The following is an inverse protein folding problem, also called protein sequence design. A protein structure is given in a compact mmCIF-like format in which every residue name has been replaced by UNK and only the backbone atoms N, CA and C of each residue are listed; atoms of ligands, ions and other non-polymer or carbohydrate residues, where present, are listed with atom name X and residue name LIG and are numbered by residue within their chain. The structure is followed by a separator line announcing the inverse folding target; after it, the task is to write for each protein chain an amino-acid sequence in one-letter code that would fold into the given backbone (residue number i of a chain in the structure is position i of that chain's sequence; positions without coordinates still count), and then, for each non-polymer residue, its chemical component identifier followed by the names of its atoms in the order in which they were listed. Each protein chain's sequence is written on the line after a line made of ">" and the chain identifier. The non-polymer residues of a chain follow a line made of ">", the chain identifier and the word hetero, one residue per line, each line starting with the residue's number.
data_IF_631754476899
#
_entry.id   IF_631754476899
#
_cell.length_a   1.000
_cell.length_b   1.000
_cell.length_c   1.000
_cell.angle_alpha   90.00
_cell.angle_beta   90.00
_cell.angle_gamma   90.00
#
_symmetry.space_group_name_H-M   'P 1'
#
loop_
_entity.id
_entity.type
_entity.pdbx_description
1 polymer ?
#
# COMPACT_ATOMS: atom_id res chain seq x y z
N UNK A 1 56.91 -37.74 -19.57
CA UNK A 1 56.56 -38.09 -20.50
C UNK A 1 55.26 -38.47 -20.44
N UNK A 2 54.31 -37.46 -21.36
CA UNK A 2 53.79 -37.52 -22.27
C UNK A 2 52.46 -38.44 -22.04
N UNK A 3 51.12 -37.60 -21.88
CA UNK A 3 50.27 -37.24 -23.12
C UNK A 3 49.15 -38.49 -22.84
N UNK A 4 48.03 -38.46 -23.20
CA UNK A 4 47.26 -37.82 -23.69
C UNK A 4 45.72 -37.49 -23.58
N UNK A 5 44.81 -36.06 -23.21
CA UNK A 5 43.67 -35.72 -23.30
C UNK A 5 43.10 -36.67 -24.98
N UNK A 6 41.80 -36.13 -24.96
CA UNK A 6 41.32 -36.27 -26.64
C UNK A 6 40.23 -34.99 -25.61
N UNK A 7 40.07 -33.93 -26.39
CA UNK A 7 38.99 -33.33 -27.86
C UNK A 7 37.57 -33.50 -27.73
N UNK A 8 37.00 -32.56 -27.39
CA UNK A 8 36.57 -31.61 -27.60
C UNK A 8 35.55 -31.45 -29.04
N UNK A 9 34.31 -31.81 -28.99
CA UNK A 9 33.73 -31.13 -30.48
C UNK A 9 32.71 -29.93 -30.01
N UNK A 10 33.15 -28.75 -30.73
CA UNK A 10 32.13 -27.82 -30.57
C UNK A 10 31.04 -28.00 -31.33
N UNK A 11 29.99 -27.24 -31.11
CA UNK A 11 28.39 -27.10 -31.94
C UNK A 11 28.84 -25.29 -31.79
N UNK A 12 29.05 -24.84 -32.98
CA UNK A 12 29.33 -23.29 -33.39
C UNK A 12 27.68 -23.20 -33.28
N UNK A 13 27.47 -21.66 -32.00
CA UNK A 13 26.13 -20.50 -32.76
C UNK A 13 26.87 -19.59 -32.00
N UNK A 14 27.46 -18.87 -32.74
CA UNK A 14 27.88 -17.40 -32.48
C UNK A 14 26.81 -16.41 -31.78
N UNK A 15 26.92 -16.09 -30.36
CA UNK A 15 26.24 -14.97 -30.92
C UNK A 15 26.79 -13.39 -30.86
N UNK A 16 26.29 -13.15 -31.69
CA UNK A 16 26.71 -11.73 -32.45
C UNK A 16 26.60 -10.17 -31.26
N UNK A 17 27.66 -10.24 -30.35
CA UNK A 17 27.71 -9.02 -29.93
C UNK A 17 27.61 -8.10 -30.27
N UNK A 18 25.85 -7.83 -30.30
CA UNK A 18 25.29 -6.63 -30.14
C UNK A 18 25.67 -4.80 -29.32
N UNK A 19 26.84 -4.49 -29.57
CA UNK A 19 26.95 -3.18 -28.56
C UNK A 19 25.74 -2.54 -28.00
N UNK A 20 25.70 -2.71 -26.69
CA UNK A 20 25.31 -1.04 -26.02
C UNK A 20 25.06 -0.17 -26.34
N UNK A 21 24.87 0.51 -27.11
CA UNK A 21 24.79 1.86 -27.52
C UNK A 21 23.85 3.02 -26.42
N UNK A 22 23.87 3.31 -25.80
CA UNK A 22 23.30 4.85 -24.64
C UNK A 22 22.81 5.62 -25.78
N UNK A 23 21.88 5.60 -25.78
CA UNK A 23 21.76 7.05 -26.11
C UNK A 23 19.90 6.83 -25.88
N UNK A 24 18.99 7.71 -24.52
CA UNK A 24 17.70 8.05 -24.01
C UNK A 24 17.38 8.98 -25.16
N UNK A 25 16.56 9.13 -26.53
CA UNK A 25 16.50 10.18 -27.29
C UNK A 25 15.21 10.61 -26.60
N UNK A 26 15.14 11.87 -26.32
CA UNK A 26 14.06 12.84 -25.81
C UNK A 26 12.69 12.61 -26.90
N UNK A 27 11.71 12.11 -26.27
CA UNK A 27 10.63 12.25 -27.54
C UNK A 27 10.07 13.12 -27.03
N UNK A 28 9.81 14.46 -28.14
CA UNK A 28 9.00 15.74 -28.50
C UNK A 28 7.55 15.79 -28.62
N UNK A 29 6.38 14.57 -28.57
CA UNK A 29 4.71 14.60 -28.78
C UNK A 29 4.45 13.46 -27.81
N UNK A 30 3.27 13.57 -28.18
CA UNK A 30 2.74 12.32 -27.12
C UNK A 30 1.41 12.09 -27.37
N UNK A 31 1.10 10.81 -27.60
CA UNK A 31 -0.15 9.98 -27.73
C UNK A 31 -1.10 10.41 -26.51
N UNK A 32 -2.53 10.76 -27.06
CA UNK A 32 -3.22 10.97 -26.01
C UNK A 32 -4.52 10.03 -26.28
N UNK A 33 -4.70 9.40 -25.41
CA UNK A 33 -6.13 8.63 -25.19
C UNK A 33 -7.26 9.11 -24.06
N UNK A 34 -8.00 9.40 -24.68
CA UNK A 34 -9.70 9.23 -23.51
C UNK A 34 -10.37 8.13 -23.77
N UNK A 35 -10.55 7.92 -22.29
CA UNK A 35 -10.72 6.79 -21.58
C UNK A 35 -11.68 7.23 -20.83
N UNK A 36 -12.35 5.46 -20.42
CA UNK A 36 -13.39 5.35 -19.19
C UNK A 36 -13.10 4.22 -18.30
N UNK A 37 -12.73 4.18 -17.23
CA UNK A 37 -12.77 3.11 -16.24
C UNK A 37 -13.12 2.05 -16.85
N UNK A 38 -12.81 0.78 -16.83
CA UNK A 38 -13.20 -0.77 -17.10
C UNK A 38 -14.14 -0.79 -18.46
N UNK A 39 -13.55 0.39 -19.61
CA UNK A 39 -13.94 0.13 -20.83
C UNK A 39 -12.52 -0.79 -21.45
N UNK A 40 -13.10 -1.80 -21.72
CA UNK A 40 -11.85 -2.92 -22.28
C UNK A 40 -11.94 -2.60 -23.64
N UNK A 41 -12.49 -1.70 -24.19
CA UNK A 41 -11.38 -1.46 -25.71
C UNK A 41 -10.46 -0.06 -25.44
N UNK A 42 -10.78 0.48 -24.51
CA UNK A 42 -9.75 1.42 -23.55
C UNK A 42 -8.00 0.70 -23.27
N UNK A 43 -8.43 -0.25 -22.75
CA UNK A 43 -7.12 -0.95 -22.19
C UNK A 43 -6.49 -2.18 -23.43
N UNK A 44 -7.00 -2.55 -24.12
CA UNK A 44 -6.81 -3.20 -25.07
C UNK A 44 -5.80 -1.76 -26.18
N UNK A 45 -6.66 -0.67 -26.15
CA UNK A 45 -6.11 0.31 -26.74
C UNK A 45 -4.13 1.04 -26.44
N UNK A 46 -4.60 0.96 -25.36
CA UNK A 46 -3.50 1.69 -24.56
C UNK A 46 -2.27 0.16 -23.91
N UNK A 47 -2.61 -0.87 -24.19
CA UNK A 47 -1.70 -2.19 -24.61
C UNK A 47 -1.20 -1.75 -25.86
N UNK A 48 -1.18 -1.57 -27.11
CA UNK A 48 -1.58 -1.77 -28.14
C UNK A 48 -0.38 -0.56 -28.37
N UNK A 49 -0.67 0.78 -27.64
CA UNK A 49 0.06 1.72 -27.84
C UNK A 49 1.79 1.63 -26.91
N UNK A 50 1.04 1.26 -25.80
CA UNK A 50 2.74 0.54 -24.85
C UNK A 50 3.39 -0.19 -25.64
N UNK A 51 3.31 -1.03 -26.62
CA UNK A 51 4.14 -1.54 -27.18
C UNK A 51 5.22 -0.81 -27.90
N UNK A 52 4.51 0.13 -28.63
CA UNK A 52 5.58 1.28 -29.66
C UNK A 52 6.45 1.92 -28.61
N UNK A 53 6.76 1.79 -27.25
CA UNK A 53 7.83 2.46 -26.37
C UNK A 53 7.66 4.09 -26.72
N UNK A 54 6.61 4.56 -27.12
CA UNK A 54 5.97 6.15 -27.11
C UNK A 54 5.14 6.66 -25.56
N UNK A 55 5.34 7.55 -25.00
CA UNK A 55 4.26 8.52 -23.76
C UNK A 55 3.37 8.45 -24.43
N UNK A 56 2.28 7.44 -23.66
CA UNK A 56 0.51 7.81 -23.50
C UNK A 56 0.31 8.56 -22.60
N UNK A 57 -0.45 9.45 -23.11
CA UNK A 57 -1.09 10.20 -21.75
C UNK A 57 -2.92 9.65 -21.62
N UNK A 58 -3.03 9.41 -20.72
CA UNK A 58 -4.40 8.65 -20.83
C UNK A 58 -5.05 10.08 -19.93
N UNK A 59 -6.43 10.01 -20.61
CA UNK A 59 -7.31 10.93 -20.08
C UNK A 59 -9.06 10.65 -19.96
N UNK A 60 -9.24 10.03 -18.38
CA UNK A 60 -10.28 9.86 -17.90
C UNK A 60 -11.29 10.63 -17.89
N UNK A 61 -11.95 10.48 -18.69
CA UNK A 61 -13.55 11.42 -19.12
C UNK A 61 -14.62 10.72 -18.14
N UNK A 62 -14.39 10.26 -16.84
CA UNK A 62 -15.21 9.47 -15.82
C UNK A 62 -14.53 10.75 -14.80
N UNK A 63 -13.30 11.30 -14.31
CA UNK A 63 -13.03 11.91 -13.83
C UNK A 63 -13.13 13.51 -14.18
N UNK A 64 -12.98 13.76 -15.35
CA UNK A 64 -13.37 15.37 -16.43
C UNK A 64 -14.53 14.90 -17.30
N UNK A 65 -16.18 14.74 -16.51
CA UNK A 65 -17.15 14.59 -17.53
C UNK A 65 -16.72 16.16 -18.39
N UNK A 66 -16.69 17.32 -18.29
CA UNK A 66 -16.67 18.44 -19.18
C UNK A 66 -15.51 18.31 -20.35
N UNK A 67 -15.01 17.47 -20.27
CA UNK A 67 -13.75 17.26 -21.53
C UNK A 67 -14.83 16.36 -22.78
N UNK A 68 -16.48 16.03 -22.59
CA UNK A 68 -16.67 15.22 -23.32
C UNK A 68 -17.88 15.80 -24.62
N UNK A 69 -17.77 17.04 -24.26
CA UNK A 69 -18.14 17.91 -25.05
C UNK A 69 -17.58 18.52 -26.36
N UNK A 70 -16.24 18.67 -25.73
CA UNK A 70 -14.85 19.19 -26.31
C UNK A 70 -14.79 17.87 -27.39
N UNK A 71 -14.30 16.77 -26.73
CA UNK A 71 -13.84 15.34 -27.19
C UNK A 71 -14.47 15.27 -28.87
N UNK A 72 -16.23 15.24 -28.38
CA UNK A 72 -17.45 14.52 -29.04
C UNK A 72 -17.42 15.90 -30.10
N UNK A 73 -17.02 17.06 -30.43
CA UNK A 73 -16.88 18.11 -30.84
C UNK A 73 -15.67 18.11 -31.94
N UNK A 74 -14.51 18.00 -31.66
CA UNK A 74 -13.55 17.60 -32.41
C UNK A 74 -12.87 15.99 -32.96
N UNK A 75 -13.96 14.98 -32.43
CA UNK A 75 -13.59 13.81 -33.18
C UNK A 75 -14.81 13.42 -33.81
N UNK A 76 -15.96 14.12 -33.60
CA UNK A 76 -17.67 13.72 -34.73
C UNK A 76 -18.26 12.12 -33.97
N UNK A 77 -17.47 12.03 -32.80
CA UNK A 77 -17.80 10.38 -31.95
C UNK A 77 -17.82 10.32 -30.28
N UNK A 78 -19.13 9.74 -29.85
CA UNK A 78 -18.78 10.03 -28.53
C UNK A 78 -18.55 8.41 -27.64
N UNK A 79 -18.28 7.94 -28.58
CA UNK A 79 -17.55 6.95 -27.76
C UNK A 79 -16.10 6.60 -26.99
N UNK A 80 -15.60 5.91 -26.40
CA UNK A 80 -14.33 5.39 -26.00
C UNK A 80 -13.79 4.20 -26.27
N UNK A 81 -12.38 4.29 -26.77
CA UNK A 81 -11.18 5.34 -26.78
C UNK A 81 -11.63 6.48 -27.72
N UNK A 82 -11.30 7.50 -27.90
CA UNK A 82 -10.68 8.27 -28.46
C UNK A 82 -9.37 8.91 -28.69
N UNK A 83 -8.70 8.15 -29.77
CA UNK A 83 -6.97 8.19 -29.77
C UNK A 83 -6.25 9.29 -30.40
N UNK A 84 -5.37 9.59 -29.64
CA UNK A 84 -4.40 11.04 -30.98
C UNK A 84 -3.00 10.83 -30.79
N UNK A 85 -2.12 11.07 -31.95
CA UNK A 85 -0.92 11.47 -32.06
C UNK A 85 -0.49 12.68 -32.18
N UNK A 86 0.07 13.21 -31.50
CA UNK A 86 -0.15 15.01 -31.30
C UNK A 86 -1.21 15.34 -31.85
N UNK A 87 -2.01 16.20 -32.65
CA UNK A 87 -2.82 16.81 -32.93
C UNK A 87 -3.43 15.79 -34.03
N UNK A 88 -3.07 14.40 -34.68
CA UNK A 88 -3.92 13.72 -35.22
C UNK A 88 -4.67 12.67 -35.00
N UNK A 89 -6.16 13.29 -35.10
CA UNK A 89 -7.01 11.75 -34.62
C UNK A 89 -6.97 10.50 -34.88
N UNK A 90 -6.95 9.62 -34.69
CA UNK A 90 -7.44 7.95 -35.41
C UNK A 90 -8.47 7.79 -34.96
N UNK A 91 -9.04 7.74 -33.86
CA UNK A 91 -9.67 7.05 -33.64
C UNK A 91 -10.15 6.23 -32.09
N UNK A 92 -11.14 5.10 -32.50
CA UNK A 92 -11.24 4.32 -31.87
C UNK A 92 -9.75 2.83 -32.07
N UNK A 93 -10.26 1.86 -30.61
CA UNK A 93 -9.48 0.91 -30.12
C UNK A 93 -9.33 -0.47 -32.22
N UNK A 94 -10.68 0.18 -32.72
CA UNK A 94 -10.73 -0.93 -34.11
C UNK A 94 -9.92 0.00 -34.85
N UNK A 95 -10.15 1.03 -34.92
CA UNK A 95 -9.35 1.82 -36.27
C UNK A 95 -7.76 2.00 -35.82
N UNK A 96 -7.23 2.16 -34.93
CA UNK A 96 -5.66 1.57 -34.42
C UNK A 96 -5.71 0.24 -35.14
N UNK A 97 -6.30 -0.95 -34.74
CA UNK A 97 -6.18 -2.31 -34.82
C UNK A 97 -5.85 -2.57 -36.65
N UNK A 98 -6.26 -1.28 -37.16
CA UNK A 98 -6.53 -1.44 -38.66
C UNK A 98 -5.78 -0.78 -39.24
N UNK A 99 -4.77 0.25 -38.49
CA UNK A 99 -3.49 0.95 -39.04
C UNK A 99 -2.83 -0.43 -39.73
N UNK A 100 -1.86 0.25 -40.89
CA UNK A 100 -0.79 -0.22 -41.99
C UNK A 100 0.30 -0.38 -41.17
N UNK A 101 0.88 -1.08 -41.00
CA UNK A 101 2.25 -1.03 -40.55
C UNK A 101 3.39 0.66 -40.75
N UNK A 102 2.94 0.66 -41.93
CA UNK A 102 3.84 1.62 -42.25
C UNK A 102 3.11 3.61 -42.51
N UNK A 103 1.96 3.01 -42.43
CA UNK A 103 0.80 4.28 -41.16
C UNK A 103 1.46 4.52 -40.06
N UNK A 104 1.48 3.08 -39.13
CA UNK A 104 1.91 3.79 -37.91
C UNK A 104 3.18 4.05 -37.36
N UNK A 105 4.25 3.63 -38.32
CA UNK A 105 5.56 3.75 -38.21
C UNK A 105 5.73 5.63 -38.43
N UNK A 106 4.46 6.26 -39.27
CA UNK A 106 4.88 7.46 -39.57
C UNK A 106 4.24 8.36 -38.02
N UNK A 107 3.21 7.75 -37.90
CA UNK A 107 2.55 7.75 -36.38
C UNK A 107 3.95 8.05 -35.52
N UNK A 108 4.07 7.26 -35.57
CA UNK A 108 5.23 6.43 -34.57
C UNK A 108 6.61 7.52 -34.20
N UNK A 109 7.10 7.78 -35.77
CA UNK A 109 8.15 9.32 -35.97
C UNK A 109 7.29 10.35 -35.36
N UNK A 110 6.14 10.86 -36.36
CA UNK A 110 5.78 11.91 -36.08
C UNK A 110 6.01 12.49 -34.43
N UNK A 111 5.08 11.85 -33.11
CA UNK A 111 5.46 11.79 -31.92
C UNK A 111 7.00 11.57 -31.59
N UNK A 112 8.06 11.22 -32.30
CA UNK A 112 9.94 11.67 -32.04
C UNK A 112 9.83 12.79 -32.18
N UNK A 113 9.66 13.19 -33.35
CA UNK A 113 10.35 14.22 -34.04
C UNK A 113 9.79 15.61 -33.97
N UNK A 114 8.31 15.34 -33.57
CA UNK A 114 7.45 17.05 -33.84
C UNK A 114 6.90 17.47 -32.42
N UNK A 115 7.18 18.43 -31.90
CA UNK A 115 6.39 18.92 -30.41
C UNK A 115 4.93 19.01 -30.50
N UNK A 116 3.98 18.68 -29.92
CA UNK A 116 2.57 18.96 -30.08
C UNK A 116 2.30 20.42 -30.41
N UNK A 117 1.62 20.77 -31.21
CA UNK A 117 1.43 22.25 -31.52
C UNK A 117 0.43 22.45 -30.69
N UNK A 118 0.09 23.85 -30.33
CA UNK A 118 -0.38 24.91 -29.54
C UNK A 118 -2.09 24.88 -29.58
N UNK A 119 -2.63 23.73 -30.71
CA UNK A 119 -4.21 23.91 -30.86
C UNK A 119 -4.43 22.52 -30.09
N UNK A 120 -3.49 21.84 -29.88
CA UNK A 120 -3.73 20.11 -28.66
C UNK A 120 -4.83 20.75 -27.60
N UNK A 121 -5.60 20.13 -27.72
CA UNK A 121 -6.72 20.04 -26.43
C UNK A 121 -5.89 20.24 -25.02
N UNK A 122 -6.17 21.49 -24.14
CA UNK A 122 -5.42 21.64 -22.73
C UNK A 122 -5.75 20.24 -21.89
N UNK A 123 -4.76 19.63 -22.33
CA UNK A 123 -5.08 18.37 -20.71
C UNK A 123 -5.33 19.04 -19.44
N UNK A 124 -6.24 18.42 -18.44
CA UNK A 124 -6.59 19.06 -17.09
C UNK A 124 -5.18 18.92 -16.38
N UNK A 125 -5.20 19.91 -15.51
CA UNK A 125 -3.61 20.51 -14.80
C UNK A 125 -3.07 19.16 -13.95
N UNK A 126 -3.66 18.16 -13.64
CA UNK A 126 -3.13 16.83 -13.39
C UNK A 126 -2.62 15.98 -14.47
N UNK A 127 -2.51 16.19 -15.38
CA UNK A 127 -1.85 15.68 -16.64
C UNK A 127 -0.66 16.44 -17.17
N UNK A 128 -0.63 17.68 -16.96
CA UNK A 128 0.72 18.75 -17.11
C UNK A 128 1.99 18.14 -16.45
N UNK A 129 2.12 17.15 -16.09
CA UNK A 129 3.68 16.78 -15.29
C UNK A 129 4.50 16.53 -16.89
N UNK A 130 5.48 16.73 -16.69
CA UNK A 130 6.54 16.34 -17.75
C UNK A 130 6.88 14.71 -17.65
N UNK A 131 7.30 14.42 -19.13
CA UNK A 131 6.57 13.21 -19.49
C UNK A 131 7.44 12.02 -18.18
N UNK A 132 6.40 11.38 -17.59
CA UNK A 132 6.91 9.75 -17.34
C UNK A 132 5.84 8.78 -16.73
N UNK A 133 5.10 8.67 -17.62
CA UNK A 133 3.73 7.64 -17.96
C UNK A 133 3.80 6.64 -18.76
N UNK A 134 4.98 5.82 -18.29
CA UNK A 134 4.89 4.48 -19.09
C UNK A 134 3.34 3.75 -18.09
N UNK A 135 2.65 2.60 -18.81
CA UNK A 135 1.84 1.83 -18.09
C UNK A 135 1.99 1.96 -16.18
N UNK A 136 1.09 2.18 -15.68
CA UNK A 136 1.56 2.08 -14.38
C UNK A 136 1.40 0.47 -13.69
N UNK A 137 3.06 -0.37 -14.05
CA UNK A 137 3.76 -0.87 -12.60
C UNK A 137 3.34 -0.32 -11.33
N UNK A 138 2.84 -0.10 -10.56
CA UNK A 138 2.64 0.21 -9.36
C UNK A 138 4.42 0.80 -8.80
N UNK A 139 4.74 1.80 -9.06
CA UNK A 139 6.01 3.05 -9.14
C UNK A 139 6.59 3.13 -7.72
N UNK A 140 5.84 2.62 -6.89
CA UNK A 140 6.18 2.89 -5.45
C UNK A 140 4.99 1.81 -4.89
N UNK A 141 6.11 1.36 -3.95
CA UNK A 141 5.93 0.41 -2.80
C UNK A 141 4.38 0.57 -2.12
N UNK A 142 4.36 2.24 -1.44
CA UNK A 142 3.61 2.42 -0.86
C UNK A 142 2.03 2.48 -1.52
N UNK A 143 2.14 2.74 -2.80
CA UNK A 143 0.89 2.64 -3.57
C UNK A 143 0.39 1.30 -3.91
N UNK A 144 1.03 0.61 -3.90
CA UNK A 144 0.48 -1.05 -3.95
C UNK A 144 0.00 -1.79 -2.69
N UNK A 145 0.89 -1.10 -1.47
CA UNK A 145 0.13 -1.34 -0.04
C UNK A 145 -1.26 -0.68 -0.21
N UNK A 146 -1.30 0.66 -0.46
CA UNK A 146 -2.85 1.16 -0.52
C UNK A 146 -3.63 0.78 -1.28
N UNK A 147 -3.31 0.27 -2.00
CA UNK A 147 -4.45 -1.01 -3.76
C UNK A 147 -4.68 -1.73 -2.89
N UNK A 148 -4.03 -2.92 -2.19
CA UNK A 148 -4.43 -3.93 -1.62
C UNK A 148 -5.01 -3.45 0.03
N UNK A 149 -5.04 -2.61 0.00
CA UNK A 149 -5.64 -1.70 1.87
C UNK A 149 -7.03 -1.46 1.10
N UNK A 150 -7.01 -0.93 0.03
CA UNK A 150 -8.32 -0.38 -0.23
C UNK A 150 -9.37 -1.25 -0.60
N UNK A 151 -9.08 -2.38 -1.77
CA UNK A 151 -9.82 -3.73 -2.12
C UNK A 151 -10.32 -4.78 -0.88
N UNK A 152 -9.24 -4.70 0.32
CA UNK A 152 -9.45 -5.77 0.91
C UNK A 152 -10.84 -5.14 2.25
N UNK A 153 -10.58 -3.42 2.13
CA UNK A 153 -11.73 -2.68 2.91
C UNK A 153 -12.90 -2.86 2.26
N UNK A 154 -12.82 -2.85 0.70
CA UNK A 154 -13.63 -2.79 0.09
C UNK A 154 -14.83 -4.39 0.85
N UNK A 155 -14.06 -4.96 0.01
CA UNK A 155 -14.46 -6.73 0.38
C UNK A 155 -14.92 -6.77 2.07
N UNK A 156 -13.95 -6.75 2.97
CA UNK A 156 -14.60 -6.29 4.36
C UNK A 156 -16.07 -5.63 4.60
N UNK A 157 -16.17 -4.91 3.83
CA UNK A 157 -17.53 -3.99 4.24
C UNK A 157 -18.37 -4.58 3.48
N UNK A 158 -18.43 -5.31 2.22
CA UNK A 158 -19.20 -5.46 1.77
C UNK A 158 -19.93 -7.22 2.29
N UNK A 159 -19.00 -7.87 3.30
CA UNK A 159 -19.28 -9.31 3.47
C UNK A 159 -19.69 -8.85 4.99
N UNK A 160 -19.33 -7.80 5.91
CA UNK A 160 -19.58 -7.70 7.01
C UNK A 160 -21.42 -7.55 7.32
N UNK A 161 -21.79 -8.16 8.05
CA UNK A 161 -23.13 -8.55 8.61
C UNK A 161 -24.13 -7.37 8.82
N UNK A 162 -25.55 -7.30 8.49
CA UNK A 162 -25.62 -5.87 9.21
C UNK A 162 -25.80 -5.05 10.31
N UNK A 163 -25.48 -5.77 11.71
CA UNK A 163 -25.72 -6.11 12.78
C UNK A 163 -23.75 -4.80 13.26
N UNK A 164 -23.01 -5.07 12.26
CA UNK A 164 -21.73 -4.99 11.92
C UNK A 164 -20.72 -5.77 12.81
N UNK A 165 -21.22 -6.85 13.38
CA UNK A 165 -20.76 -7.63 14.23
C UNK A 165 -19.91 -9.13 13.96
N UNK A 166 -20.30 -9.31 12.81
CA UNK A 166 -19.24 -11.02 12.24
C UNK A 166 -18.93 -10.24 10.41
N UNK A 167 -18.15 -10.86 9.83
CA UNK A 167 -17.44 -11.19 8.74
C UNK A 167 -17.86 -12.70 7.74
N UNK A 168 -18.53 -12.46 7.17
CA UNK A 168 -18.65 -13.89 6.06
C UNK A 168 -17.60 -14.06 5.12
N UNK A 169 -16.36 -14.58 6.03
CA UNK A 169 -15.20 -14.72 5.41
C UNK A 169 -15.08 -15.82 3.71
N UNK A 170 -16.12 -17.00 4.17
CA UNK A 170 -16.29 -17.61 3.31
C UNK A 170 -16.54 -17.25 1.88
N UNK A 171 -17.82 -16.42 2.15
CA UNK A 171 -18.60 -15.56 0.51
C UNK A 171 -17.51 -15.02 0.54
N UNK A 172 -16.55 -13.79 1.09
CA UNK A 172 -15.42 -13.31 0.83
C UNK A 172 -14.49 -14.12 -0.33
N UNK A 173 -14.19 -14.93 0.29
CA UNK A 173 -13.00 -16.03 -0.20
C UNK A 173 -13.26 -16.82 -1.73
N UNK A 174 -14.97 -16.67 -2.27
CA UNK A 174 -15.54 -17.04 -3.58
C UNK A 174 -15.45 -15.53 -4.29
N UNK A 175 -15.04 -14.48 -3.62
CA UNK A 175 -15.39 -13.26 -4.87
C UNK A 175 -14.15 -12.77 -5.66
N UNK A 176 -14.69 -13.07 -6.86
CA UNK A 176 -14.06 -12.43 -8.16
C UNK A 176 -12.67 -10.91 -7.92
N UNK A 177 -13.69 -10.36 -6.74
CA UNK A 177 -12.20 -9.27 -6.07
C UNK A 177 -11.59 -9.77 -5.19
N UNK A 178 -11.87 -10.36 -4.53
CA UNK A 178 -10.93 -11.53 -3.45
C UNK A 178 -9.49 -12.39 -4.67
N UNK A 179 -9.97 -12.66 -5.55
CA UNK A 179 -9.34 -13.65 -6.22
C UNK A 179 -8.38 -12.39 -7.11
N UNK A 180 -8.86 -11.05 -7.85
CA UNK A 180 -7.68 -10.13 -7.67
C UNK A 180 -7.03 -9.38 -6.92
N UNK A 181 -7.58 -9.38 -5.83
CA UNK A 181 -6.81 -8.82 -4.71
C UNK A 181 -5.42 -9.84 -4.71
N UNK A 182 -5.81 -11.24 -4.28
CA UNK A 182 -4.38 -12.51 -4.64
C UNK A 182 -3.41 -12.22 -5.56
N UNK A 183 -4.27 -11.51 -6.80
CA UNK A 183 -2.97 -11.66 -8.14
C UNK A 183 -2.34 -10.27 -7.79
N UNK A 184 -3.15 -9.54 -7.36
CA UNK A 184 -1.96 -8.33 -6.98
C UNK A 184 -1.39 -8.42 -5.70
N UNK A 185 -1.38 -8.99 -4.72
CA UNK A 185 -0.45 -9.31 -3.59
C UNK A 185 0.75 -9.98 -4.12
N UNK A 186 0.40 -10.71 -5.34
CA UNK A 186 1.67 -11.15 -6.02
C UNK A 186 2.98 -10.44 -5.89
N UNK A 187 2.41 -9.15 -6.56
CA UNK A 187 3.58 -8.46 -7.25
C UNK A 187 4.44 -7.37 -5.97
N UNK A 188 3.86 -7.44 -4.64
CA UNK A 188 4.53 -7.45 -3.58
C UNK A 188 6.04 -8.01 -3.24
N UNK A 189 6.33 -9.12 -4.09
CA UNK A 189 7.37 -10.20 -4.32
C UNK A 189 8.54 -9.20 -5.00
N UNK A 190 8.32 -8.28 -5.88
CA UNK A 190 8.98 -7.16 -6.45
C UNK A 190 9.11 -5.98 -5.97
N UNK A 191 9.28 -5.84 -5.17
CA UNK A 191 9.25 -4.37 -4.34
C UNK A 191 10.44 -4.67 -4.01
N UNK A 192 10.88 -3.07 -4.27
CA UNK A 192 12.20 -2.60 -3.71
C UNK A 192 11.68 -1.81 -2.14
N UNK A 193 12.67 -2.40 -1.16
CA UNK A 193 12.65 -2.44 0.26
C UNK A 193 13.25 -1.24 0.79
N UNK A 194 14.49 -1.19 0.35
CA UNK A 194 15.37 -0.56 0.90
C UNK A 194 15.95 1.01 0.21
N UNK A 195 15.49 1.54 -0.56
CA UNK A 195 14.97 2.51 -0.82
C UNK A 195 14.08 3.32 -0.60
N UNK A 196 13.10 2.81 0.37
CA UNK A 196 12.09 3.45 0.45
C UNK A 196 12.69 4.04 2.41
N UNK A 197 11.93 5.90 2.28
CA UNK A 197 11.93 6.70 3.26
C UNK A 197 11.03 6.01 4.69
N UNK A 198 11.36 6.41 5.58
CA UNK A 198 10.91 6.04 7.02
C UNK A 198 9.17 6.24 6.82
N UNK A 199 8.84 7.09 6.14
CA UNK A 199 7.26 7.66 5.49
C UNK A 199 7.10 6.24 4.95
N UNK A 200 7.27 6.13 3.84
CA UNK A 200 7.10 4.80 3.11
C UNK A 200 7.07 3.71 3.64
N UNK A 201 8.24 3.15 4.03
CA UNK A 201 8.05 1.92 5.06
C UNK A 201 6.85 1.90 5.69
N UNK A 202 6.91 3.05 6.61
CA UNK A 202 5.68 2.93 7.62
C UNK A 202 4.24 3.18 6.83
N UNK A 203 3.92 3.39 5.89
CA UNK A 203 2.72 3.80 5.39
C UNK A 203 2.48 2.15 4.21
N UNK A 204 3.66 1.53 3.89
CA UNK A 204 3.55 0.60 2.88
C UNK A 204 3.22 -0.95 4.34
N UNK A 205 4.29 -0.87 5.40
CA UNK A 205 3.59 -2.42 6.36
C UNK A 205 2.91 -1.83 6.95
N UNK A 206 2.66 -0.77 7.32
CA UNK A 206 0.62 -0.85 7.90
C UNK A 206 -0.09 -0.99 7.25
N UNK A 207 -0.17 -0.64 6.22
CA UNK A 207 -1.04 -1.19 4.99
C UNK A 207 -1.25 -2.63 4.45
N UNK A 208 0.13 -3.43 4.62
CA UNK A 208 0.08 -4.95 3.95
C UNK A 208 0.34 -5.43 5.18
N UNK A 209 0.12 -4.83 6.22
CA UNK A 209 -0.25 -5.95 7.50
C UNK A 209 -1.78 -5.68 7.36
N UNK A 210 -2.43 -5.35 8.02
CA UNK A 210 -3.53 -4.89 8.11
C UNK A 210 -4.46 -5.19 7.09
N UNK A 211 -3.79 -5.49 5.53
CA UNK A 211 -4.52 -6.40 4.70
C UNK A 211 -3.95 -7.63 4.57
N UNK A 212 -2.89 -8.15 5.19
CA UNK A 212 -2.55 -9.55 5.38
C UNK A 212 -3.37 -10.20 6.64
N UNK A 213 -3.83 -9.52 7.69
CA UNK A 213 -4.78 -9.75 8.64
C UNK A 213 -6.14 -10.57 7.80
N UNK A 214 -6.57 -9.19 7.56
CA UNK A 214 -7.91 -10.14 6.41
C UNK A 214 -7.66 -11.13 5.60
N UNK A 215 -6.51 -10.97 4.84
CA UNK A 215 -6.00 -11.97 4.25
C UNK A 215 -5.81 -13.15 4.72
N UNK A 216 -5.30 -13.38 5.73
CA UNK A 216 -5.20 -14.21 6.52
C UNK A 216 -6.89 -14.81 7.01
N UNK A 217 -7.88 -14.23 7.48
CA UNK A 217 -9.23 -14.75 8.03
C UNK A 217 -9.44 -14.88 6.66
N UNK A 218 -9.76 -14.99 5.94
CA UNK A 218 -10.29 -15.47 5.14
C UNK A 218 -9.53 -16.52 4.28
N UNK A 219 -8.70 -17.12 4.05
CA UNK A 219 -7.80 -18.33 4.21
C UNK A 219 -8.07 -19.71 4.97
N UNK A 220 -7.44 -18.71 6.29
CA UNK A 220 -7.28 -19.97 7.67
C UNK A 220 -8.30 -19.73 8.59
N UNK A 221 -9.25 -19.08 8.39
CA UNK A 221 -10.60 -18.15 9.50
C UNK A 221 -9.45 -17.48 10.64
N UNK A 222 -10.65 -16.99 11.40
CA UNK A 222 -9.77 -16.18 12.59
C UNK A 222 -9.85 -17.35 13.93
N UNK A 223 -8.67 -16.52 14.35
CA UNK A 223 -8.23 -17.67 15.85
C UNK A 223 -8.98 -17.63 17.06
N UNK A 224 -9.41 -18.73 17.25
CA UNK A 224 -10.38 -18.79 18.10
C UNK A 224 -9.82 -18.93 19.76
N UNK A 225 -8.42 -19.21 19.35
CA UNK A 225 -7.45 -19.12 21.29
C UNK A 225 -6.34 -19.26 20.83
N UNK A 226 -5.34 -18.88 21.90
CA UNK A 226 -4.44 -18.74 22.10
C UNK A 226 -3.42 -19.36 20.88
N UNK A 227 -3.31 -20.77 20.68
CA UNK A 227 -2.73 -21.26 20.16
C UNK A 227 -2.49 -21.20 18.58
N UNK A 228 -4.09 -21.20 18.37
CA UNK A 228 -4.66 -20.72 16.95
C UNK A 228 -3.81 -19.40 16.66
N UNK A 229 -4.09 -18.07 17.99
CA UNK A 229 -3.71 -16.73 16.90
C UNK A 229 -1.63 -17.03 17.10
N UNK A 230 -1.32 -17.71 17.85
CA UNK A 230 0.33 -17.51 18.19
C UNK A 230 0.57 -17.61 16.81
N UNK A 231 -0.29 -19.11 15.82
CA UNK A 231 -0.08 -19.47 14.98
C UNK A 231 -0.34 -18.51 13.90
N UNK A 232 -1.24 -18.07 13.91
CA UNK A 232 -1.60 -17.20 12.65
C UNK A 232 -0.25 -15.95 12.57
N UNK A 233 -0.06 -15.27 14.05
CA UNK A 233 0.55 -14.14 14.02
C UNK A 233 2.50 -14.92 13.21
N UNK A 234 2.29 -15.85 13.60
CA UNK A 234 3.92 -16.31 13.39
C UNK A 234 3.82 -17.06 11.91
N UNK A 235 3.05 -17.48 10.89
CA UNK A 235 3.02 -18.21 9.98
C UNK A 235 2.26 -17.13 8.83
N UNK A 236 1.48 -16.55 9.15
CA UNK A 236 0.47 -15.72 7.87
C UNK A 236 1.71 -15.06 7.71
N UNK A 237 1.87 -14.90 6.49
CA UNK A 237 3.33 -13.98 5.82
C UNK A 237 2.68 -13.66 4.56
N UNK A 238 3.61 -13.07 3.80
CA UNK A 238 3.76 -12.67 2.38
C UNK A 238 5.35 -12.80 1.83
N UNK A 239 5.44 -13.43 0.80
CA UNK A 239 6.85 -12.55 0.15
C UNK A 239 6.66 -11.42 -0.55
N UNK A 240 7.86 -10.60 0.07
CA UNK A 240 7.98 -9.19 -0.52
C UNK A 240 9.45 -8.70 -0.58
N UNK A 241 9.45 -8.32 -1.60
CA UNK A 241 11.19 -7.88 -1.84
C UNK A 241 11.84 -9.36 -2.04
N UNK A 242 11.55 -10.44 -2.68
CA UNK A 242 12.31 -11.83 -2.29
C UNK A 242 12.29 -11.97 -1.29
N UNK A 243 11.70 -11.59 0.24
CA UNK A 243 12.03 -12.25 1.28
C UNK A 243 10.31 -12.89 2.34
N UNK A 244 10.64 -13.55 2.97
CA UNK A 244 9.34 -14.09 3.60
C UNK A 244 8.94 -13.22 4.72
N UNK A 245 7.83 -12.10 4.98
CA UNK A 245 7.13 -11.53 6.09
C UNK A 245 6.18 -12.17 6.66
N UNK A 246 6.30 -12.29 8.21
CA UNK A 246 4.68 -12.87 8.52
C UNK A 246 4.46 -11.13 9.67
N UNK A 247 3.37 -11.42 9.95
CA UNK A 247 2.95 -10.06 10.93
C UNK A 247 3.13 -10.10 11.88
N UNK A 248 4.01 -10.76 12.59
CA UNK A 248 4.96 -10.74 13.59
C UNK A 248 6.50 -10.29 13.16
N UNK A 249 6.91 -10.55 11.79
CA UNK A 249 7.74 -9.75 11.63
C UNK A 249 8.02 -8.47 10.72
N UNK A 250 6.72 -8.13 10.67
CA UNK A 250 6.13 -6.78 9.99
C UNK A 250 6.22 -5.92 11.86
N UNK A 251 5.78 -6.25 12.09
CA UNK A 251 5.36 -5.67 13.59
C UNK A 251 6.57 -5.45 14.12
N UNK A 252 7.13 -6.72 14.23
CA UNK A 252 8.07 -6.39 15.46
C UNK A 252 9.99 -6.24 14.99
N UNK A 253 9.97 -6.51 13.84
CA UNK A 253 10.75 -7.12 13.07
C UNK A 253 11.31 -5.60 12.45
N UNK A 254 10.00 -5.06 11.79
CA UNK A 254 10.24 -4.35 10.63
C UNK A 254 9.78 -2.70 11.56
N UNK A 255 8.65 -2.76 11.97
CA UNK A 255 8.07 -1.36 12.21
C UNK A 255 8.69 -0.68 13.85
N UNK A 256 8.71 -2.20 14.82
CA UNK A 256 9.14 -1.96 16.24
C UNK A 256 10.66 -2.25 15.97
N UNK A 257 11.56 -1.58 15.02
CA UNK A 257 12.85 -1.49 15.00
C UNK A 257 13.47 -3.00 15.77
N UNK A 258 13.34 -4.28 15.30
CA UNK A 258 13.80 -5.60 15.63
C UNK A 258 13.32 -5.74 17.23
N UNK A 259 12.24 -5.34 17.50
CA UNK A 259 12.58 -5.49 19.32
C UNK A 259 11.90 -6.87 19.65
N UNK A 260 11.63 -7.58 20.64
CA UNK A 260 11.20 -8.58 20.76
C UNK A 260 9.41 -8.78 21.06
N UNK A 261 8.46 -9.39 20.67
CA UNK A 261 7.70 -9.63 20.75
C UNK A 261 7.05 -9.82 21.98
N UNK A 262 5.65 -9.63 22.11
CA UNK A 262 5.15 -10.10 23.56
C UNK A 262 5.02 -11.60 23.83
N UNK A 263 5.51 -12.09 24.59
CA UNK A 263 5.91 -13.75 25.14
C UNK A 263 6.81 -14.07 24.26
N UNK A 264 7.69 -13.71 22.80
CA UNK A 264 8.89 -14.25 22.55
C UNK A 264 10.20 -14.36 23.32
N UNK A 265 10.72 -14.71 23.10
CA UNK A 265 11.91 -14.61 23.70
C UNK A 265 13.51 -14.54 22.76
N UNK A 266 12.77 -14.07 21.67
CA UNK A 266 14.00 -13.96 20.65
C UNK A 266 13.60 -12.87 20.04
N UNK A 267 14.63 -11.92 19.28
CA UNK A 267 13.99 -11.15 18.04
C UNK A 267 13.91 -11.51 16.95
N UNK A 268 12.95 -11.03 16.50
CA UNK A 268 12.48 -11.71 15.26
C UNK A 268 13.73 -11.79 14.05
N UNK A 269 14.59 -11.06 13.58
CA UNK A 269 16.14 -10.92 13.25
C UNK A 269 17.08 -11.00 13.82
N UNK A 270 17.92 -12.09 13.49
CA UNK A 270 19.23 -12.07 13.88
C UNK A 270 19.90 -11.04 12.49
N UNK A 271 21.36 -10.82 13.32
CA UNK A 271 22.56 -10.02 12.60
C UNK A 271 22.60 -10.37 11.12
N UNK A 272 22.65 -11.65 10.65
CA UNK A 272 22.70 -11.81 9.22
C UNK A 272 21.69 -12.13 8.66
N UNK A 273 20.20 -11.65 8.88
CA UNK A 273 19.20 -11.65 8.34
C UNK A 273 18.86 -10.88 7.39
N UNK A 274 19.03 -10.76 6.19
CA UNK A 274 18.90 -10.01 4.93
C UNK A 274 17.71 -8.96 5.65
N UNK A 275 16.54 -9.55 6.06
CA UNK A 275 15.45 -8.98 6.37
C UNK A 275 15.82 -7.59 7.80
N UNK A 276 16.52 -7.64 8.52
CA UNK A 276 17.26 -6.70 9.41
C UNK A 276 17.33 -5.30 9.02
N UNK A 277 17.60 -5.23 7.63
CA UNK A 277 18.27 -3.80 6.94
C UNK A 277 16.85 -3.10 6.28
N UNK A 278 15.82 -3.54 6.65
CA UNK A 278 14.56 -3.44 6.26
C UNK A 278 13.86 -2.42 7.37
N UNK A 279 14.51 -3.11 8.67
CA UNK A 279 13.66 -2.27 9.80
C UNK A 279 13.81 -0.97 10.23
N UNK A 280 13.11 -0.15 11.00
CA UNK A 280 12.98 0.91 11.30
C UNK A 280 14.50 1.00 12.26
N UNK A 281 15.11 2.01 12.24
CA UNK A 281 16.32 2.55 13.21
C UNK A 281 15.72 2.93 14.53
N UNK A 282 14.81 2.92 14.80
CA UNK A 282 14.08 3.13 16.35
C UNK A 282 12.37 2.96 16.15
N UNK A 283 11.83 2.12 17.28
CA UNK A 283 9.98 2.01 17.15
C UNK A 283 9.89 3.02 16.84
N UNK A 284 8.50 2.78 15.95
CA UNK A 284 7.23 3.75 16.00
C UNK A 284 6.20 3.39 16.72
N UNK A 285 6.00 4.18 17.99
CA UNK A 285 4.98 3.35 19.62
C UNK A 285 3.62 3.75 19.02
N UNK A 286 3.45 4.62 17.66
CA UNK A 286 2.21 5.28 17.40
C UNK A 286 1.80 3.95 16.49
N UNK A 287 2.62 2.81 15.72
CA UNK A 287 2.02 2.03 15.38
C UNK A 287 0.51 1.08 16.02
N UNK A 288 1.18 0.70 17.09
CA UNK A 288 0.20 0.32 18.31
C UNK A 288 -1.28 0.71 18.16
N UNK A 289 -1.84 2.09 17.68
CA UNK A 289 -2.90 2.53 17.57
C UNK A 289 -3.05 2.11 15.78
N UNK A 290 -2.50 1.49 15.18
CA UNK A 290 -2.50 1.78 13.48
C UNK A 290 -2.66 0.18 12.81
N UNK A 291 -1.98 -0.69 13.58
CA UNK A 291 -2.03 -2.27 13.18
C UNK A 291 -3.55 -2.79 13.97
N UNK A 292 -4.06 -3.61 13.01
CA UNK A 292 -5.01 -4.64 13.55
C UNK A 292 -6.56 -3.81 13.57
N UNK A 293 -7.32 -3.51 12.74
CA UNK A 293 -8.67 -2.58 13.05
C UNK A 293 -9.94 -3.70 12.88
N UNK A 294 -9.40 -4.98 12.70
CA UNK A 294 -9.68 -6.31 12.56
C UNK A 294 -11.05 -6.89 13.43
N UNK A 295 -11.65 -5.68 14.65
CA UNK A 295 -12.82 -5.91 15.25
C UNK A 295 -13.25 -4.55 15.69
N UNK A 296 -14.43 -4.75 16.22
CA UNK A 296 -15.28 -3.52 16.42
C UNK A 296 -14.83 -2.21 17.31
N UNK A 297 -14.82 -0.99 16.68
CA UNK A 297 -13.27 -0.07 17.45
C UNK A 297 -12.42 0.38 16.51
N UNK A 298 -12.17 0.22 15.43
CA UNK A 298 -11.25 0.58 14.62
C UNK A 298 -10.97 1.82 14.60
N UNK A 299 -9.97 2.38 14.59
CA UNK A 299 -9.25 3.84 14.92
C UNK A 299 -9.71 4.26 13.05
N UNK A 300 -10.16 5.75 13.08
CA UNK A 300 -10.80 6.50 12.32
C UNK A 300 -10.21 6.71 10.86
N UNK A 301 -8.50 6.04 10.45
CA UNK A 301 -8.00 6.22 9.52
C UNK A 301 -7.93 4.16 8.96
N UNK A 302 -8.21 4.25 7.31
CA UNK A 302 -9.06 3.61 6.74
C UNK A 302 -7.76 2.65 6.28
N UNK A 303 -6.70 3.82 5.33
CA UNK A 303 -5.02 3.31 4.34
C UNK A 303 -4.12 4.74 4.81
N UNK A 304 -3.21 4.24 5.11
CA UNK A 304 -2.27 5.03 5.36
C UNK A 304 -1.27 5.29 3.99
N UNK A 305 -0.80 6.82 4.03
CA UNK A 305 -0.08 7.30 2.90
C UNK A 305 1.32 7.99 3.55
N UNK A 306 2.21 8.07 2.54
CA UNK A 306 3.29 8.47 3.08
C UNK A 306 3.53 10.22 3.09
N UNK A 307 2.38 10.70 2.57
CA UNK A 307 2.57 12.36 2.92
C UNK A 307 2.22 12.37 4.07
N UNK A 308 1.09 11.53 4.91
CA UNK A 308 0.28 12.18 5.95
C UNK A 308 0.37 11.05 7.34
N UNK A 309 1.40 10.43 7.13
CA UNK A 309 1.48 8.88 7.75
C UNK A 309 1.68 9.33 9.33
N UNK A 310 2.55 10.49 9.61
CA UNK A 310 2.48 10.73 10.91
C UNK A 310 1.36 11.71 11.67
N UNK A 311 0.39 12.56 10.46
CA UNK A 311 -0.99 13.06 11.27
C UNK A 311 -1.75 11.66 11.21
N UNK A 312 -1.79 10.93 10.72
CA UNK A 312 -2.31 9.85 10.33
C UNK A 312 -2.20 9.00 11.56
N UNK A 313 -1.12 8.48 12.06
CA UNK A 313 -0.45 8.10 13.32
C UNK A 313 -1.12 8.53 14.66
N UNK A 314 -1.06 10.19 14.56
CA UNK A 314 -1.44 10.42 15.49
C UNK A 314 -2.63 10.72 15.49
N UNK A 315 -3.69 11.12 14.75
CA UNK A 315 -4.97 10.98 15.04
C UNK A 315 -5.59 9.42 15.30
N UNK A 316 -5.16 8.49 15.07
CA UNK A 316 -5.23 7.43 15.77
C UNK A 316 -4.72 6.92 16.87
N UNK A 317 -3.75 7.41 17.55
CA UNK A 317 -3.64 7.56 18.81
C UNK A 317 -4.43 8.30 19.74
N UNK A 318 -4.96 9.71 19.26
CA UNK A 318 -5.24 10.41 19.65
C UNK A 318 -7.15 9.93 19.91
N UNK A 319 -7.51 9.42 18.80
CA UNK A 319 -8.62 8.95 19.21
C UNK A 319 -9.04 7.45 20.01
N UNK A 320 -7.94 6.63 20.13
CA UNK A 320 -7.54 5.61 21.31
C UNK A 320 -7.42 6.00 22.25
N UNK A 321 -6.82 7.33 22.91
CA UNK A 321 -6.72 8.19 23.73
C UNK A 321 -7.90 8.39 24.76
N UNK A 322 -8.51 8.89 23.62
CA UNK A 322 -10.06 10.13 24.45
C UNK A 322 -10.80 8.95 24.46
N UNK A 323 -10.90 7.81 24.03
CA UNK A 323 -11.99 6.77 24.39
C UNK A 323 -11.69 5.69 25.48
N UNK A 324 -12.65 5.85 26.48
CA UNK A 324 -12.18 5.65 27.52
C UNK A 324 -12.11 3.65 27.29
N UNK A 325 -11.67 2.85 26.80
CA UNK A 325 -10.95 1.64 26.47
C UNK A 325 -9.35 1.81 26.04
N UNK A 326 -9.13 2.81 25.89
CA UNK A 326 -7.31 3.50 25.96
C UNK A 326 -7.20 3.87 26.84
N UNK A 327 -7.74 5.00 27.53
CA UNK A 327 -7.28 5.83 28.84
C UNK A 327 -8.73 5.86 29.92
N UNK A 328 -8.46 5.93 31.08
CA UNK A 328 -9.43 6.92 32.43
C UNK A 328 -8.61 7.24 33.31
N UNK A 329 -9.42 8.26 33.60
CA UNK A 329 -8.20 9.02 34.40
C UNK A 329 -9.04 9.45 36.19
N UNK A 330 -8.81 8.76 36.72
CA UNK A 330 -9.44 9.26 38.22
C UNK A 330 -8.95 9.87 38.87
N UNK A 331 -9.42 11.23 39.12
CA UNK A 331 -8.37 12.25 39.49
C UNK A 331 -8.47 12.31 40.98
N UNK A 332 -9.85 11.53 41.39
CA UNK A 332 -9.92 11.76 43.53
C UNK A 332 -9.02 10.79 43.63
N UNK A 333 -8.95 9.31 42.96
CA UNK A 333 -8.24 8.26 43.83
C UNK A 333 -6.68 8.41 43.31
N UNK A 334 -6.76 9.28 41.97
CA UNK A 334 -5.02 9.42 41.62
C UNK A 334 -4.26 8.21 40.91
N UNK A 335 -5.63 7.63 40.13
CA UNK A 335 -5.60 6.47 39.63
C UNK A 335 -5.74 6.77 37.89
N UNK A 336 -4.86 6.29 37.37
CA UNK A 336 -4.95 6.04 35.81
C UNK A 336 -4.62 4.50 35.26
N UNK A 337 -6.23 4.27 34.93
CA UNK A 337 -6.12 3.15 34.23
C UNK A 337 -6.02 3.07 32.21
N UNK A 338 -5.31 1.97 32.23
CA UNK A 338 -4.76 1.90 30.99
C UNK A 338 -5.40 0.45 30.10
N UNK A 339 -5.22 0.79 28.89
CA UNK A 339 -5.35 -0.35 28.00
C UNK A 339 -3.82 -1.29 27.90
N UNK A 340 -4.73 -2.33 28.10
CA UNK A 340 -3.22 -3.74 28.11
C UNK A 340 -1.77 -2.94 27.09
N UNK A 341 -2.16 -2.77 26.20
CA UNK A 341 -0.89 -2.54 24.80
C UNK A 341 -0.22 -2.08 25.85
N UNK A 342 -0.11 -0.86 26.87
CA UNK A 342 0.74 0.22 27.13
C UNK A 342 1.43 -0.82 28.53
N UNK A 343 0.81 -1.74 28.88
CA UNK A 343 1.56 -3.14 29.24
C UNK A 343 2.50 -3.99 29.04
N UNK A 344 1.88 -4.83 27.72
CA UNK A 344 2.73 -5.12 26.94
C UNK A 344 3.97 -4.88 26.22
N UNK A 345 3.66 -3.53 25.73
CA UNK A 345 4.60 -2.92 24.60
C UNK A 345 4.83 -1.24 25.74
N UNK A 346 5.40 -1.84 27.23
CA UNK A 346 6.30 -0.60 28.21
C UNK A 346 6.81 0.03 27.83
N UNK A 347 8.12 -0.67 27.02
CA UNK A 347 9.33 -0.24 26.73
C UNK A 347 9.06 0.59 25.61
N UNK A 348 7.97 0.80 24.50
CA UNK A 348 8.00 1.32 23.20
C UNK A 348 7.63 2.87 23.93
N UNK A 349 6.83 3.00 25.05
CA UNK A 349 6.22 4.22 25.26
C UNK A 349 7.22 4.72 26.98
N UNK A 350 8.46 4.78 26.49
CA UNK A 350 9.50 4.61 27.58
C UNK A 350 9.89 4.36 28.59
N UNK A 351 9.39 2.98 28.66
CA UNK A 351 9.57 1.94 29.87
C UNK A 351 9.73 1.96 31.48
N UNK A 352 9.05 3.41 31.99
CA UNK A 352 8.34 3.40 33.20
C UNK A 352 7.21 4.43 33.11
N UNK A 353 6.20 4.00 34.10
CA UNK A 353 4.96 4.82 34.55
C UNK A 353 5.25 6.24 34.24
N UNK A 354 5.84 6.98 34.51
CA UNK A 354 5.97 8.22 34.57
C UNK A 354 6.23 9.03 32.96
N UNK A 355 7.15 7.95 32.09
CA UNK A 355 7.68 8.23 30.45
C UNK A 355 6.40 7.95 30.27
N UNK A 356 5.43 6.81 30.38
CA UNK A 356 4.52 5.87 29.85
C UNK A 356 3.43 7.08 29.75
N UNK A 357 3.09 7.82 30.93
CA UNK A 357 2.27 9.38 31.47
C UNK A 357 2.88 10.64 31.11
N UNK A 358 3.71 11.15 30.91
CA UNK A 358 3.92 12.05 29.92
C UNK A 358 3.87 11.58 28.55
N UNK A 359 3.88 10.42 27.85
CA UNK A 359 3.56 10.09 26.19
C UNK A 359 2.51 10.62 25.91
N UNK A 360 1.87 9.56 26.88
CA UNK A 360 0.29 9.78 26.51
C UNK A 360 -0.31 11.13 26.96
N UNK A 361 0.24 12.02 27.51
CA UNK A 361 -0.06 13.43 27.89
C UNK A 361 0.17 14.35 26.78
N UNK A 362 1.25 14.22 25.88
CA UNK A 362 1.72 14.15 25.22
C UNK A 362 1.03 14.27 23.52
N UNK A 363 0.28 13.08 23.54
CA UNK A 363 -0.49 12.31 22.47
C UNK A 363 -2.17 12.44 22.81
N UNK A 364 -2.56 12.84 23.64
CA UNK A 364 -4.12 13.34 23.53
C UNK A 364 -4.32 14.64 23.08
N UNK A 365 -5.63 14.35 22.59
CA UNK A 365 -6.24 15.89 22.17
C UNK A 365 -6.19 17.07 23.43
N UNK A 366 -6.78 18.12 23.43
CA UNK A 366 -7.04 19.43 23.98
C UNK A 366 -8.45 19.14 24.90
N UNK A 367 -8.39 18.21 25.77
CA UNK A 367 -9.64 17.37 26.66
C UNK A 367 -9.70 17.87 28.02
N UNK A 368 -10.99 17.78 28.48
CA UNK A 368 -11.34 17.67 29.67
C UNK A 368 -10.38 16.37 30.60
N UNK A 369 -10.19 15.10 29.95
CA UNK A 369 -9.35 14.40 30.08
C UNK A 369 -7.70 14.11 30.42
N UNK A 370 -7.60 15.36 29.43
CA UNK A 370 -6.07 16.07 29.21
C UNK A 370 -5.90 16.60 30.30
N UNK A 371 -6.77 17.24 31.07
CA UNK A 371 -6.35 18.41 31.71
C UNK A 371 -6.40 17.46 33.56
N UNK A 372 -7.08 16.68 33.29
CA UNK A 372 -7.76 15.91 34.60
C UNK A 372 -6.20 14.90 34.65
N UNK A 373 -5.36 14.51 33.65
CA UNK A 373 -4.25 13.66 33.86
C UNK A 373 -3.15 14.81 34.13
N UNK A 374 -2.83 16.04 33.77
CA UNK A 374 -2.12 16.76 34.01
C UNK A 374 -1.98 17.05 35.19
N UNK A 375 -3.65 17.26 36.06
CA UNK A 375 -3.47 17.63 37.29
C UNK A 375 -2.79 16.81 38.12
N UNK A 376 -3.36 15.40 37.70
CA UNK A 376 -2.85 13.83 38.88
C UNK A 376 -1.22 13.71 38.47
N UNK A 377 -1.06 14.06 37.25
CA UNK A 377 0.93 14.19 37.42
C UNK A 377 1.33 15.04 37.96
N UNK A 378 0.51 16.36 37.96
CA UNK A 378 0.95 17.50 39.04
C UNK A 378 1.24 16.72 40.55
N UNK A 379 0.22 16.25 40.80
CA UNK A 379 -0.19 15.50 42.74
C UNK A 379 0.63 15.23 43.00
N UNK A 380 1.74 14.04 42.03
CA UNK A 380 3.13 13.01 42.58
C UNK A 380 2.67 11.96 43.12
N UNK A 381 1.22 11.52 43.24
CA UNK A 381 0.66 10.56 43.51
C UNK A 381 0.14 9.56 42.40
N UNK A 382 0.65 8.84 41.99
CA UNK A 382 -0.27 8.20 40.72
C UNK A 382 -0.01 6.40 40.95
N UNK A 383 -1.43 6.34 40.29
CA UNK A 383 -1.66 4.44 40.65
C UNK A 383 -1.54 4.10 39.34
N UNK A 384 -1.42 3.56 38.50
CA UNK A 384 -1.17 3.35 37.37
C UNK A 384 -1.60 1.55 37.26
N UNK A 385 -2.96 1.27 36.45
CA UNK A 385 -3.79 0.16 36.57
C UNK A 385 -4.00 -0.20 35.11
N UNK A 386 -4.53 -1.79 34.96
CA UNK A 386 -4.36 -2.23 33.64
C UNK A 386 -5.94 -2.52 33.27
N UNK A 387 -6.53 -2.11 32.16
CA UNK A 387 -8.02 -2.77 32.42
C UNK A 387 -8.00 -4.18 31.55
N UNK A 388 -9.01 -5.30 31.93
CA UNK A 388 -8.72 -6.50 31.29
C UNK A 388 -9.46 -5.83 29.98
N UNK A 389 -8.57 -7.25 29.20
CA UNK A 389 -8.88 -7.13 27.81
C UNK A 389 -9.50 -8.25 27.36
N UNK A 390 -10.24 -8.42 26.45
CA UNK A 390 -11.01 -9.29 26.15
C UNK A 390 -10.72 -9.64 24.40
N UNK A 391 -9.80 -11.28 24.37
CA UNK A 391 -9.58 -11.61 23.64
C UNK A 391 -10.27 -12.14 22.59
N UNK A 392 -11.61 -12.18 22.83
CA UNK A 392 -12.77 -12.65 21.39
C UNK A 392 -12.65 -11.83 20.23
N UNK A 393 -12.91 -12.76 19.59
CA UNK A 393 -12.85 -12.25 18.06
C UNK A 393 -13.77 -12.02 17.44
N UNK A 394 -14.22 -10.87 16.42
CA UNK A 394 -15.55 -10.61 15.76
C UNK A 394 -15.93 -11.98 14.58
N UNK A 395 -15.36 -13.04 14.94
CA UNK A 395 -15.99 -14.14 14.01
C UNK A 395 -17.16 -14.78 14.30
N UNK A 396 -18.04 -14.88 13.62
CA UNK A 396 -19.63 -15.72 13.87
C UNK A 396 -18.98 -17.31 13.10
N UNK A 397 -19.17 -18.02 13.23
CA UNK A 397 -18.86 -19.70 12.70
C UNK A 397 -19.92 -19.72 11.69
#
# INVERSE_FOLDING_TARGET
>A
MLLTKPLSLLCLFSPVAVQMGETEGRVLGRVTVYSVLGCPHCVQAKTSLGRLGLPVCDVDMGKHPELRDSVKELTGRSTVPQIFFNSVHIGGNDDLQKLLPEELERLVRLVREEPVLSEALPLPEENQSDGSDTAEEADGAAELSAILRNMILKLFSEYLSSDGKCVDYKAMSLSPVFERYCELAVQLQRVELLSLTREEKLAFFINTYNALVIHGNVRMGAPTNTWQRYKFFNYVSYLIGGEVFTLQDIENGVLRGNRKGVAQLLKPFSKTDPRLQVALPDAEPLIHFALNCGAMGCPPIKTYTPQDIDSQLRTAAESFLENDDGCVVDSEKGEVRLSQIFKWYKADFGGTDEKLLNWILEHMGDSPKRSSLQSVLSSGKIKVSYMPYDWSTNSSH
#
